data_IF_471146949252
#
_entry.id   IF_471146949252
#
_cell.length_a   1.000
_cell.length_b   1.000
_cell.length_c   1.000
_cell.angle_alpha   90.00
_cell.angle_beta   90.00
_cell.angle_gamma   90.00
#
_symmetry.space_group_name_H-M   'P 1'
#
loop_
_entity.id
_entity.type
_entity.pdbx_description
1 polymer ?
#
# COMPACT_ATOMS: atom_id res chain seq x y z
N UNK A 1 28.49 -36.55 -0.81
CA UNK A 1 26.90 -36.58 -0.99
C UNK A 1 26.79 -35.21 -1.71
N UNK A 2 26.32 -35.54 -2.92
CA UNK A 2 26.15 -34.63 -3.94
C UNK A 2 24.79 -33.77 -4.06
N UNK A 3 24.60 -32.63 -4.00
CA UNK A 3 23.38 -31.23 -3.49
C UNK A 3 22.91 -31.66 -4.88
N UNK A 4 21.68 -32.48 -4.98
CA UNK A 4 21.22 -32.47 -6.17
C UNK A 4 20.57 -30.81 -6.05
N UNK A 5 20.89 -29.83 -6.66
CA UNK A 5 20.54 -28.45 -6.75
C UNK A 5 18.85 -29.31 -7.45
N UNK A 6 17.93 -28.56 -7.21
CA UNK A 6 16.71 -28.81 -8.29
C UNK A 6 16.67 -27.27 -8.85
N UNK A 7 16.49 -27.42 -10.40
CA UNK A 7 16.47 -26.66 -11.62
C UNK A 7 15.37 -26.28 -11.67
N UNK A 8 14.14 -26.12 -10.91
CA UNK A 8 12.77 -25.87 -11.49
C UNK A 8 12.87 -23.99 -11.00
N UNK A 9 12.23 -23.31 -11.53
CA UNK A 9 11.58 -21.94 -11.14
C UNK A 9 9.93 -22.05 -11.42
N UNK A 10 10.07 -20.92 -10.45
CA UNK A 10 8.51 -20.73 -9.57
C UNK A 10 8.72 -19.21 -9.29
N UNK A 11 8.35 -18.24 -10.43
CA UNK A 11 7.95 -17.12 -10.47
C UNK A 11 7.16 -16.30 -11.17
N UNK A 12 6.35 -15.36 -10.29
CA UNK A 12 5.27 -14.56 -10.34
C UNK A 12 5.25 -12.92 -10.60
N UNK A 13 4.89 -12.32 -11.40
CA UNK A 13 4.99 -10.82 -12.06
C UNK A 13 3.65 -10.52 -12.38
N UNK A 14 3.19 -9.67 -11.35
CA UNK A 14 1.92 -8.76 -11.78
C UNK A 14 2.09 -7.18 -11.58
N UNK A 15 1.01 -6.46 -12.50
CA UNK A 15 1.09 -5.50 -11.87
C UNK A 15 -0.78 -5.13 -11.95
N UNK A 16 -1.33 -4.97 -11.01
CA UNK A 16 -2.23 -4.83 -10.75
C UNK A 16 -3.28 -4.18 -9.90
N UNK A 17 -4.53 -4.23 -9.33
CA UNK A 17 -4.87 -3.15 -8.23
C UNK A 17 -5.55 -4.17 -7.21
N UNK A 18 -5.63 -3.05 -5.82
CA UNK A 18 -6.13 -3.66 -4.76
C UNK A 18 -7.22 -4.44 -4.95
N UNK A 19 -8.17 -5.09 -5.05
CA UNK A 19 -9.56 -5.19 -4.34
C UNK A 19 -10.39 -4.76 -3.26
N UNK A 20 -9.39 -5.27 -1.97
CA UNK A 20 -9.82 -5.03 -1.13
C UNK A 20 -8.31 -4.04 -0.18
N UNK A 21 -9.01 -3.65 1.18
CA UNK A 21 -7.78 -3.07 2.18
C UNK A 21 -7.01 -4.68 2.48
N UNK A 22 -5.26 -3.85 2.69
CA UNK A 22 -4.89 -5.34 3.65
C UNK A 22 -4.80 -5.36 4.82
N UNK A 23 -4.97 -7.04 4.86
CA UNK A 23 -5.25 -7.20 6.21
C UNK A 23 -3.87 -7.97 6.87
N UNK A 24 -3.91 -7.21 7.94
CA UNK A 24 -2.55 -7.53 8.41
C UNK A 24 -2.79 -8.50 9.65
N UNK A 25 -1.89 -9.72 9.83
CA UNK A 25 -2.27 -10.60 11.15
C UNK A 25 -1.21 -10.56 11.67
N UNK A 26 -0.78 -11.57 12.52
CA UNK A 26 0.40 -11.96 13.55
C UNK A 26 0.15 -13.22 13.61
N UNK A 27 1.12 -13.80 13.00
CA UNK A 27 1.49 -15.58 13.65
C UNK A 27 1.68 -15.35 15.17
N UNK A 28 1.22 -17.00 15.96
CA UNK A 28 1.83 -17.17 17.20
C UNK A 28 3.15 -16.47 17.72
N UNK A 29 3.94 -16.88 16.50
CA UNK A 29 5.43 -16.61 16.58
C UNK A 29 5.98 -15.02 16.81
N UNK A 30 4.69 -14.24 16.47
CA UNK A 30 5.16 -12.54 16.26
C UNK A 30 5.18 -12.16 15.14
N UNK A 31 5.40 -13.52 14.36
CA UNK A 31 5.92 -12.77 12.71
C UNK A 31 4.35 -11.84 11.96
N UNK A 32 4.73 -10.65 11.25
CA UNK A 32 3.96 -9.92 10.68
C UNK A 32 3.35 -10.37 9.06
N UNK A 33 2.36 -10.83 9.16
CA UNK A 33 1.69 -11.45 7.49
C UNK A 33 0.67 -10.32 7.23
N UNK A 34 0.71 -10.30 5.93
CA UNK A 34 -0.28 -8.69 5.16
C UNK A 34 -1.08 -10.01 3.88
N UNK A 35 -2.38 -10.03 3.91
CA UNK A 35 -2.74 -10.74 2.88
C UNK A 35 -3.59 -9.72 2.25
N UNK A 36 -3.61 -9.53 0.37
CA UNK A 36 -4.54 -8.84 -0.29
C UNK A 36 -4.68 -9.53 -0.94
N UNK A 37 -5.57 -8.72 -1.74
CA UNK A 37 -6.33 -9.37 -3.01
C UNK A 37 -5.93 -8.54 -4.49
N UNK A 38 -5.18 -8.64 -5.17
CA UNK A 38 -4.90 -7.69 -6.76
C UNK A 38 -5.86 -8.68 -7.94
N UNK A 39 -6.60 -7.75 -8.71
CA UNK A 39 -6.89 -7.88 -10.07
C UNK A 39 -6.17 -7.48 -11.02
N UNK A 40 -6.11 -8.23 -12.14
CA UNK A 40 -5.54 -7.59 -13.86
C UNK A 40 -6.72 -7.65 -14.38
N UNK A 41 -6.64 -7.07 -15.33
CA UNK A 41 -7.63 -6.93 -16.63
C UNK A 41 -6.62 -7.39 -17.39
N UNK A 42 -7.64 -7.81 -18.25
CA UNK A 42 -6.59 -8.65 -19.88
C UNK A 42 -8.35 -8.01 -20.67
N UNK A 43 -7.94 -7.56 -21.85
CA UNK A 43 -8.65 -7.32 -23.08
C UNK A 43 -8.75 -7.86 -24.54
N UNK A 44 -9.22 -8.36 -24.87
CA UNK A 44 -9.05 -8.68 -26.55
C UNK A 44 -10.12 -8.99 -27.20
N UNK A 45 -10.11 -8.76 -28.80
CA UNK A 45 -10.73 -8.89 -29.72
C UNK A 45 -11.58 -10.47 -30.27
N UNK A 46 -12.93 -10.42 -30.51
CA UNK A 46 -13.43 -11.67 -31.11
C UNK A 46 -13.96 -11.30 -32.40
N UNK A 47 -13.81 -11.31 -33.29
CA UNK A 47 -13.92 -10.63 -34.47
C UNK A 47 -14.52 -9.34 -34.31
N UNK A 48 -15.65 -8.67 -34.49
CA UNK A 48 -15.96 -6.88 -34.08
C UNK A 48 -16.35 -7.16 -33.11
N UNK A 49 -16.38 -7.90 -31.77
CA UNK A 49 -16.72 -7.58 -30.58
C UNK A 49 -15.38 -7.39 -29.32
N UNK A 50 -14.92 -6.71 -28.53
CA UNK A 50 -14.56 -6.67 -27.54
C UNK A 50 -14.82 -7.33 -26.75
N UNK A 51 -13.76 -8.06 -25.74
CA UNK A 51 -14.18 -9.09 -24.65
C UNK A 51 -13.47 -8.58 -23.44
N UNK A 52 -13.37 -8.44 -21.84
CA UNK A 52 -12.90 -8.57 -21.11
C UNK A 52 -13.05 -9.13 -20.05
N UNK A 53 -11.72 -9.63 -19.24
CA UNK A 53 -12.36 -10.73 -18.23
C UNK A 53 -11.16 -9.96 -17.25
N UNK A 54 -11.12 -10.34 -16.04
CA UNK A 54 -11.08 -9.27 -14.70
C UNK A 54 -10.68 -11.04 -14.07
N UNK A 55 -9.31 -11.12 -13.68
CA UNK A 55 -8.63 -12.34 -12.76
C UNK A 55 -8.01 -11.80 -11.54
N UNK A 56 -8.27 -12.42 -10.00
CA UNK A 56 -8.36 -12.10 -9.19
C UNK A 56 -7.12 -12.79 -8.14
N UNK A 57 -6.11 -12.23 -7.66
CA UNK A 57 -5.02 -13.10 -7.31
C UNK A 57 -4.98 -12.97 -5.82
N UNK A 58 -4.78 -14.11 -5.13
CA UNK A 58 -4.64 -13.95 -2.92
C UNK A 58 -3.08 -13.52 -2.96
N UNK A 59 -2.61 -12.50 -2.39
CA UNK A 59 -1.12 -12.08 -2.74
C UNK A 59 -0.85 -12.24 -0.54
N UNK A 60 0.06 -12.63 -0.42
CA UNK A 60 0.54 -12.95 0.94
C UNK A 60 2.24 -12.11 1.06
N UNK A 61 2.06 -11.48 1.95
CA UNK A 61 3.63 -10.49 2.22
C UNK A 61 3.73 -11.05 3.63
N UNK A 62 5.20 -11.36 4.00
CA UNK A 62 5.63 -11.38 5.28
C UNK A 62 6.46 -10.56 5.68
N UNK A 63 7.15 -10.35 7.08
CA UNK A 63 7.47 -9.49 7.74
C UNK A 63 7.65 -8.61 7.82
N UNK A 64 8.80 -7.82 7.07
CA UNK A 64 8.95 -6.36 7.22
C UNK A 64 7.90 -5.82 5.53
N UNK A 65 8.09 -6.74 4.82
CA UNK A 65 6.94 -6.21 3.45
C UNK A 65 5.64 -6.27 3.70
N UNK A 66 5.58 -7.30 4.80
CA UNK A 66 4.03 -7.29 5.39
C UNK A 66 3.29 -5.98 5.41
N UNK A 67 4.41 -5.60 6.98
CA UNK A 67 4.08 -4.48 7.86
C UNK A 67 3.84 -3.06 6.81
N UNK A 68 5.05 -3.03 6.07
CA UNK A 68 4.97 -2.42 4.51
C UNK A 68 3.95 -1.87 3.64
N UNK A 69 3.14 -3.32 2.94
CA UNK A 69 2.20 -3.36 2.32
C UNK A 69 1.04 -3.17 3.39
N UNK A 70 0.62 -3.05 4.61
CA UNK A 70 -0.12 -2.68 5.46
C UNK A 70 -0.39 -1.15 5.96
N UNK A 71 0.91 -0.55 5.83
CA UNK A 71 1.24 1.08 5.41
C UNK A 71 0.40 1.42 4.51
N UNK A 72 1.29 1.33 3.47
CA UNK A 72 1.68 2.30 2.06
C UNK A 72 0.10 1.88 1.11
N UNK A 73 -0.08 0.42 1.38
CA UNK A 73 -1.61 0.24 0.40
C UNK A 73 -2.96 0.53 0.89
N UNK A 74 -3.54 1.04 0.22
CA UNK A 74 -5.26 0.66 0.37
C UNK A 74 -5.70 -0.07 -0.86
N UNK A 75 -7.35 -0.49 -0.69
CA UNK A 75 -8.41 -0.40 -1.97
C UNK A 75 -8.15 0.54 -3.09
N UNK A 76 -7.43 -0.52 -4.08
CA UNK A 76 -7.61 0.30 -5.27
C UNK A 76 -6.02 0.73 -5.58
N UNK A 77 -5.71 0.84 -4.61
CA UNK A 77 -3.74 1.30 -4.70
C UNK A 77 -3.38 -0.16 -6.24
N UNK A 78 -2.64 0.51 -6.78
CA UNK A 78 -1.89 0.04 -7.84
C UNK A 78 -0.56 -0.52 -7.92
N UNK A 79 -0.39 -1.55 -7.86
CA UNK A 79 1.38 -2.54 -7.13
C UNK A 79 1.86 -3.26 -8.27
N UNK A 80 2.82 -3.63 -8.36
CA UNK A 80 3.73 -4.48 -9.06
C UNK A 80 4.28 -5.29 -7.84
N UNK A 81 4.11 -7.07 -8.29
CA UNK A 81 4.29 -7.70 -7.19
C UNK A 81 5.37 -8.38 -8.00
N UNK A 82 6.26 -9.28 -7.12
CA UNK A 82 7.17 -10.29 -7.91
C UNK A 82 7.12 -11.14 -6.66
N UNK A 83 7.10 -12.65 -6.89
CA UNK A 83 6.93 -13.62 -5.56
C UNK A 83 7.27 -15.13 -6.72
N UNK A 84 6.34 -15.83 -5.92
CA UNK A 84 6.05 -17.33 -6.54
C UNK A 84 4.83 -17.33 -5.62
N UNK A 85 4.16 -18.99 -6.83
CA UNK A 85 2.99 -19.90 -6.53
C UNK A 85 3.01 -20.49 -5.50
N UNK A 86 2.00 -20.69 -4.36
CA UNK A 86 2.02 -21.63 -3.13
C UNK A 86 0.42 -21.85 -3.11
N UNK A 87 0.92 -23.03 -3.37
CA UNK A 87 -0.54 -23.87 -3.00
C UNK A 87 -0.62 -24.73 -1.34
N UNK A 88 -1.30 -23.81 -0.63
CA UNK A 88 -2.04 -25.07 0.33
C UNK A 88 -3.03 -25.49 -0.01
N UNK A 89 -3.45 -26.84 0.89
CA UNK A 89 -4.02 -27.85 1.32
C UNK A 89 -4.80 -27.63 2.92
N UNK A 90 -5.89 -27.18 3.09
CA UNK A 90 -6.85 -27.37 4.54
C UNK A 90 -7.91 -28.47 4.49
N UNK A 91 -7.80 -28.82 5.40
CA UNK A 91 -9.29 -30.08 5.96
C UNK A 91 -10.19 -28.66 6.05
N UNK A 92 -11.59 -28.50 5.80
CA UNK A 92 -12.47 -27.65 5.75
C UNK A 92 -13.03 -28.65 7.08
N UNK A 93 -14.09 -27.52 8.15
CA UNK A 93 -14.83 -28.74 8.83
C UNK A 93 -15.94 -29.60 8.49
N UNK A 94 -16.33 -29.49 7.22
CA UNK A 94 -16.66 -30.74 6.60
C UNK A 94 -16.11 -31.85 6.06
N UNK A 95 -14.92 -32.01 6.77
CA UNK A 95 -13.95 -33.17 6.12
C UNK A 95 -13.52 -33.39 5.04
N UNK A 96 -13.93 -32.10 4.11
CA UNK A 96 -13.55 -31.76 2.54
C UNK A 96 -12.31 -31.18 2.68
N UNK A 97 -11.36 -31.72 1.76
CA UNK A 97 -9.78 -31.45 1.22
C UNK A 97 -10.06 -30.31 0.36
N UNK A 98 -9.68 -29.19 0.98
CA UNK A 98 -9.49 -27.63 -0.45
C UNK A 98 -8.11 -28.06 -0.21
N UNK A 99 -8.17 -26.46 -1.60
CA UNK A 99 -6.77 -26.07 -2.16
C UNK A 99 -6.92 -24.60 -2.34
N UNK A 100 -5.74 -23.76 -2.03
CA UNK A 100 -5.72 -22.50 -2.30
C UNK A 100 -4.19 -22.08 -2.60
N UNK A 101 -4.52 -21.48 -3.79
CA UNK A 101 -3.24 -21.01 -4.27
C UNK A 101 -3.08 -19.14 -4.18
N UNK A 102 -2.09 -19.08 -3.38
CA UNK A 102 -1.44 -17.94 -3.26
C UNK A 102 -0.10 -17.37 -3.95
N UNK A 103 0.38 -15.91 -3.91
CA UNK A 103 1.17 -15.91 -4.54
C UNK A 103 2.09 -15.22 -3.19
N UNK A 104 3.16 -16.09 -2.61
CA UNK A 104 3.78 -15.18 -1.48
C UNK A 104 5.11 -14.38 -2.27
N UNK A 105 4.90 -13.08 -1.93
CA UNK A 105 5.48 -11.97 -2.76
C UNK A 105 6.93 -11.27 -1.94
N UNK A 106 8.04 -11.69 -2.85
CA UNK A 106 9.23 -11.29 -2.09
C UNK A 106 9.81 -9.39 -2.48
N UNK A 107 9.03 -9.20 -3.82
CA UNK A 107 9.27 -7.56 -3.81
C UNK A 107 7.78 -6.88 -4.01
N UNK A 108 7.75 -5.75 -3.49
CA UNK A 108 6.70 -4.56 -4.13
C UNK A 108 6.89 -3.62 -4.52
N UNK A 109 6.30 -2.90 -5.69
CA UNK A 109 6.62 -1.67 -5.35
C UNK A 109 4.78 -0.91 -5.80
N UNK A 110 4.78 0.40 -5.20
CA UNK A 110 3.85 0.99 -5.30
C UNK A 110 3.78 1.87 -6.54
N UNK A 111 2.71 1.66 -7.43
CA UNK A 111 2.39 2.75 -8.38
C UNK A 111 1.65 3.34 -8.34
N UNK A 112 1.08 4.18 -7.65
CA UNK A 112 0.21 5.09 -7.78
C UNK A 112 -1.05 4.58 -6.99
N UNK A 113 -2.24 5.46 -7.19
CA UNK A 113 -4.18 5.27 -6.87
C UNK A 113 -4.16 6.11 -5.35
N UNK A 114 -5.16 5.80 -4.99
CA UNK A 114 -5.66 5.90 -3.59
C UNK A 114 -4.79 5.65 -3.01
N UNK A 115 -3.43 6.28 -1.76
CA UNK A 115 -2.97 5.74 -1.10
C UNK A 115 -4.26 5.78 0.42
N UNK A 116 -3.58 5.34 1.35
CA UNK A 116 -4.16 5.50 2.58
C UNK A 116 -3.75 7.27 2.89
N UNK A 117 -4.51 8.06 2.73
CA UNK A 117 -3.93 9.52 3.40
C UNK A 117 -4.34 9.14 5.09
N UNK A 118 -3.44 9.76 5.60
CA UNK A 118 -3.11 9.82 7.13
C UNK A 118 -4.13 10.51 7.01
N UNK A 119 -5.14 10.45 8.20
CA UNK A 119 -6.09 11.24 8.13
C UNK A 119 -5.48 12.51 8.72
N UNK A 120 -5.72 13.61 7.91
CA UNK A 120 -5.53 14.89 8.06
C UNK A 120 -7.04 15.98 8.17
N UNK A 121 -7.50 15.88 9.32
CA UNK A 121 -8.80 16.32 9.89
C UNK A 121 -8.99 17.81 8.81
N UNK A 122 -9.54 17.50 7.73
CA UNK A 122 -10.52 18.76 7.60
C UNK A 122 -12.00 18.54 7.69
N UNK A 123 -11.42 19.47 8.69
CA UNK A 123 -13.14 20.03 9.16
C UNK A 123 -13.68 21.10 8.24
N UNK A 124 -14.95 20.92 7.57
CA UNK A 124 -14.98 21.52 6.79
C UNK A 124 -15.64 23.12 6.88
N UNK A 125 -15.84 23.84 6.25
CA UNK A 125 -16.11 24.60 5.86
C UNK A 125 -16.74 25.56 4.44
N UNK A 126 -18.21 24.76 4.29
CA UNK A 126 -18.92 25.90 3.40
C UNK A 126 -19.11 27.18 3.62
N UNK A 127 -18.16 27.79 2.57
CA UNK A 127 -18.41 29.15 1.93
C UNK A 127 -18.17 29.74 1.36
N UNK A 128 -19.07 30.02 -0.01
CA UNK A 128 -18.56 30.60 -1.67
C UNK A 128 -18.08 32.45 -0.65
N UNK A 129 -17.73 33.16 -2.13
CA UNK A 129 -16.71 34.50 -1.65
C UNK A 129 -17.36 35.57 -1.43
N UNK A 130 -17.35 36.17 -0.51
CA UNK A 130 -17.82 37.75 0.03
C UNK A 130 -16.73 38.63 -0.92
N UNK A 131 -17.59 39.44 -1.73
CA UNK A 131 -16.98 40.59 -1.94
C UNK A 131 -16.71 42.00 -0.99
N UNK A 132 -15.91 42.49 -1.10
CA UNK A 132 -15.70 44.13 -0.38
C UNK A 132 -16.31 44.87 0.13
N UNK A 133 -15.57 45.50 1.17
CA UNK A 133 -14.98 46.90 1.20
C UNK A 133 -14.47 46.92 2.62
N UNK A 134 -13.67 47.78 2.52
CA UNK A 134 -12.55 48.28 3.46
C UNK A 134 -12.92 49.22 4.55
N UNK A 135 -11.90 48.78 5.58
CA UNK A 135 -11.11 50.08 5.86
C UNK A 135 -9.66 49.74 6.69
N UNK A 136 -8.73 50.03 6.23
CA UNK A 136 -7.57 50.09 7.71
C UNK A 136 -7.34 50.93 8.27
N UNK A 137 -7.23 51.03 9.42
CA UNK A 137 -5.51 51.83 9.85
C UNK A 137 -4.75 50.80 10.10
N UNK A 138 -3.58 51.34 9.80
CA UNK A 138 -2.31 51.53 10.54
C UNK A 138 -1.79 50.37 11.86
N UNK A 139 -0.89 49.69 11.92
CA UNK A 139 0.23 49.57 12.68
C UNK A 139 1.58 49.31 11.40
N UNK A 140 2.40 50.59 12.39
CA UNK A 140 3.80 50.28 11.61
C UNK A 140 4.84 49.26 11.53
N UNK A 141 5.34 48.68 10.96
CA UNK A 141 7.39 48.70 10.93
C UNK A 141 7.84 47.71 12.23
N UNK A 142 7.50 46.01 11.32
CA UNK A 142 8.57 45.40 11.69
C UNK A 142 9.79 44.85 10.52
N UNK A 143 10.10 45.84 10.20
CA UNK A 143 11.44 45.61 9.63
C UNK A 143 12.38 45.19 10.75
N UNK A 144 13.39 44.55 10.38
CA UNK A 144 14.52 44.38 11.64
C UNK A 144 14.64 43.05 12.47
N UNK A 145 14.50 42.13 12.25
CA UNK A 145 14.30 40.51 13.13
C UNK A 145 15.43 40.19 12.38
N UNK A 146 17.05 40.36 12.68
CA UNK A 146 18.06 39.48 11.90
C UNK A 146 18.33 38.00 12.56
N UNK A 147 18.03 37.03 11.87
CA UNK A 147 18.43 35.68 12.51
C UNK A 147 19.57 34.98 12.33
N UNK A 148 20.08 35.98 13.42
CA UNK A 148 22.04 35.46 13.83
C UNK A 148 21.38 35.51 15.51
N UNK A 149 20.52 35.94 15.75
CA UNK A 149 20.10 35.88 17.53
C UNK A 149 19.75 34.82 18.47
N UNK A 150 19.21 33.85 17.54
CA UNK A 150 18.22 32.56 17.95
C UNK A 150 19.23 31.09 18.13
N UNK A 151 20.25 31.50 17.86
CA UNK A 151 20.67 29.62 18.01
C UNK A 151 22.77 31.33 18.59
N UNK A 152 22.37 30.82 20.45
CA UNK A 152 23.33 30.63 21.15
C UNK A 152 23.41 29.69 21.71
N UNK A 153 24.40 28.77 21.94
CA UNK A 153 24.93 27.79 23.16
C UNK A 153 24.04 27.46 24.21
N UNK A 154 23.64 26.60 24.34
CA UNK A 154 23.70 25.78 25.75
C UNK A 154 24.36 24.75 25.51
N UNK A 155 26.03 24.58 25.46
CA UNK A 155 26.89 23.77 26.32
C UNK A 155 27.01 23.40 27.91
N UNK A 156 27.09 22.22 28.18
CA UNK A 156 27.65 21.81 29.27
C UNK A 156 26.55 21.37 30.50
N UNK A 157 25.81 21.12 30.44
CA UNK A 157 25.87 19.59 31.80
C UNK A 157 26.51 20.76 33.64
N UNK A 158 25.42 19.87 34.19
CA UNK A 158 25.39 19.44 35.85
C UNK A 158 24.76 18.67 36.43
#
# INVERSE_FOLDING_TARGET
MEEKMARSLNKVILIGNLTRDVELRYTPQGTPIAAFGVATNRQWKVGDQVKEATEFHNIVAWNKLGELCSQLLAKGSRVYVEGRLQTRDWVDQTGNKRYRTEIIIDEMIYLGGKAKSGDTTEEGASAAPSEHSSVDPDLGDLADLNIDDVLGDNTAAK
#
